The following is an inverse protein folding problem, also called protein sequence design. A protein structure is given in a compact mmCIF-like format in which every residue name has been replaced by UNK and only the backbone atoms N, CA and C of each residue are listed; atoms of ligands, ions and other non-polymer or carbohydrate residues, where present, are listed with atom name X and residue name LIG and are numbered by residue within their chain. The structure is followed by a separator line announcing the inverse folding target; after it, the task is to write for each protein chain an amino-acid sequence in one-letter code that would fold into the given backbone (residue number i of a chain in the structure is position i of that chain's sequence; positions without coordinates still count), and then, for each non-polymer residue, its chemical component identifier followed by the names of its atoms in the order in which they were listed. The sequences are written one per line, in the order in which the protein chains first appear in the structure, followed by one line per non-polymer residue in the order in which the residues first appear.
data_IF_385371422952
#
_entry.id   IF_385371422952
#
_cell.length_a   1.000
_cell.length_b   1.000
_cell.length_c   1.000
_cell.angle_alpha   90.00
_cell.angle_beta   90.00
_cell.angle_gamma   90.00
#
_symmetry.space_group_name_H-M   'P 1'
#
loop_
_entity.id
_entity.type
_entity.pdbx_description
1 polymer ?
#
# COMPACT_ATOMS: atom_id res chain seq x y z
N UNK A 1 -3.14 -24.09 -11.86
CA UNK A 1 -3.50 -23.57 -11.40
C UNK A 1 -2.69 -22.14 -11.85
N UNK A 2 -3.13 -20.90 -12.09
CA UNK A 2 -2.80 -20.14 -12.67
C UNK A 2 -1.95 -19.09 -11.28
N UNK A 3 -0.33 -18.92 -11.66
CA UNK A 3 0.26 -18.41 -10.51
C UNK A 3 -0.70 -16.31 -10.86
N UNK A 4 -1.57 -16.14 -10.21
CA UNK A 4 -1.56 -14.84 -9.88
C UNK A 4 -0.30 -13.83 -9.89
N UNK A 5 0.54 -13.80 -10.44
CA UNK A 5 1.49 -12.35 -10.85
C UNK A 5 0.93 -11.35 -10.70
N UNK A 6 0.39 -10.60 -9.81
CA UNK A 6 -0.28 -9.02 -9.46
C UNK A 6 0.91 -8.06 -9.73
N UNK A 7 0.73 -8.01 -10.87
CA UNK A 7 1.82 -7.05 -11.84
C UNK A 7 1.19 -5.62 -10.91
N UNK A 8 2.81 -4.98 -10.35
CA UNK A 8 2.91 -3.80 -10.02
C UNK A 8 2.44 -2.64 -10.55
N UNK A 9 2.24 -3.34 -12.16
CA UNK A 9 2.00 -2.54 -13.32
C UNK A 9 0.93 -3.00 -14.19
N UNK A 10 -0.24 -2.02 -13.80
CA UNK A 10 -1.40 -2.70 -14.28
C UNK A 10 -1.80 -2.10 -15.99
N UNK A 11 -1.98 -2.91 -16.32
CA UNK A 11 -1.78 -3.10 -18.42
C UNK A 11 -3.09 -2.99 -18.31
N UNK A 12 -4.28 -2.91 -17.40
CA UNK A 12 -5.47 -2.51 -18.00
C UNK A 12 -6.51 -2.23 -16.57
N UNK A 13 -7.78 -1.95 -16.67
CA UNK A 13 -8.25 -1.26 -15.37
C UNK A 13 -8.89 -2.20 -14.90
N UNK A 14 -8.79 -3.34 -14.97
CA UNK A 14 -9.37 -4.83 -14.41
C UNK A 14 -8.52 -4.48 -13.38
N UNK A 15 -7.00 -5.44 -14.13
CA UNK A 15 -5.84 -5.17 -12.89
C UNK A 15 -5.66 -4.02 -12.00
N UNK A 16 -5.65 -3.04 -12.44
CA UNK A 16 -5.47 -1.22 -11.74
C UNK A 16 -6.59 -1.74 -10.66
N UNK A 17 -7.82 -2.46 -10.74
CA UNK A 17 -8.62 -2.27 -9.78
C UNK A 17 -8.61 -3.48 -8.64
N UNK A 18 -7.88 -4.67 -9.49
CA UNK A 18 -7.38 -5.52 -8.68
C UNK A 18 -6.19 -4.96 -7.36
N UNK A 19 -5.42 -4.37 -8.50
CA UNK A 19 -4.31 -4.32 -7.15
C UNK A 19 -4.99 -2.70 -6.46
N UNK A 20 -5.54 -2.02 -6.64
CA UNK A 20 -6.20 -1.13 -5.71
C UNK A 20 -7.05 -1.62 -4.80
N UNK A 21 -7.80 -2.88 -4.86
CA UNK A 21 -8.16 -3.74 -3.87
C UNK A 21 -7.24 -4.22 -2.91
N UNK A 22 -6.20 -4.99 -3.67
CA UNK A 22 -4.98 -5.58 -2.60
C UNK A 22 -4.95 -4.60 -1.47
N UNK A 23 -4.22 -3.37 -2.81
CA UNK A 23 -3.38 -2.42 -1.84
C UNK A 23 -4.44 -1.41 -0.19
N UNK A 24 -5.46 -1.46 -0.31
CA UNK A 24 -6.26 -0.94 0.20
C UNK A 24 -6.50 -1.79 1.30
N UNK A 25 -6.96 -3.07 0.54
CA UNK A 25 -7.34 -4.12 1.71
C UNK A 25 -6.15 -4.50 2.93
N UNK A 26 -4.74 -3.92 2.58
CA UNK A 26 -4.15 -3.89 3.35
C UNK A 26 -3.93 -2.53 4.30
N UNK A 27 -3.90 -1.90 3.97
CA UNK A 27 -3.91 -0.70 4.73
C UNK A 27 -5.44 -0.58 5.93
N UNK A 28 -6.50 -1.61 4.97
CA UNK A 28 -7.57 -1.75 6.66
C UNK A 28 -7.20 -2.42 7.37
N UNK A 29 -6.61 -3.74 6.77
CA UNK A 29 -6.43 -4.37 8.05
C UNK A 29 -5.36 -3.92 8.88
N UNK A 30 -4.30 -3.38 8.71
CA UNK A 30 -3.94 -2.63 9.92
C UNK A 30 -4.60 -1.55 10.82
N UNK A 31 -5.82 -0.73 9.86
CA UNK A 31 -6.69 0.11 10.83
C UNK A 31 -7.34 -0.66 11.34
N UNK A 32 -8.24 -1.50 10.99
CA UNK A 32 -9.00 -2.99 12.00
C UNK A 32 -8.44 -3.41 13.53
N UNK A 33 -6.69 -3.68 13.22
CA UNK A 33 -6.02 -3.82 14.10
C UNK A 33 -5.66 -3.17 14.87
N UNK A 34 -5.97 -1.45 14.72
CA UNK A 34 -5.53 -0.55 15.43
C UNK A 34 -6.55 0.18 16.03
N UNK A 35 -7.74 -0.43 15.69
CA UNK A 35 -9.17 0.20 16.34
C UNK A 35 -9.25 -0.37 17.79
N UNK A 36 -8.64 -1.13 18.24
CA UNK A 36 -8.61 -1.90 19.72
C UNK A 36 -8.00 -0.60 20.49
N UNK A 37 -8.51 -0.06 21.83
CA UNK A 37 -7.39 0.83 22.54
C UNK A 37 -6.17 0.42 22.67
N UNK A 38 -5.83 -0.88 22.13
CA UNK A 38 -4.28 -1.41 22.02
C UNK A 38 -3.57 -0.70 21.30
N UNK A 39 -3.80 0.79 20.41
CA UNK A 39 -2.78 1.41 19.70
C UNK A 39 -2.95 3.36 19.86
N UNK A 40 -3.60 3.41 20.49
CA UNK A 40 -3.94 5.00 21.18
C UNK A 40 -2.38 5.72 21.57
N UNK A 41 -1.11 4.94 21.84
CA UNK A 41 -0.56 5.58 22.81
C UNK A 41 0.81 5.05 21.76
N UNK A 42 0.71 4.08 21.05
CA UNK A 42 1.41 4.16 20.01
C UNK A 42 2.48 4.99 18.64
N UNK A 43 2.44 6.21 19.18
CA UNK A 43 2.88 7.10 18.02
C UNK A 43 3.31 7.00 16.96
N UNK A 44 4.23 5.78 17.16
CA UNK A 44 5.31 5.20 16.09
C UNK A 44 4.25 4.46 14.78
N UNK A 45 2.95 3.77 15.29
CA UNK A 45 2.34 3.42 14.56
C UNK A 45 1.71 4.01 13.69
N UNK A 46 0.67 5.16 14.34
CA UNK A 46 0.21 6.24 13.48
C UNK A 46 1.17 6.63 12.96
N UNK A 47 2.34 7.18 12.67
CA UNK A 47 3.27 7.62 12.07
C UNK A 47 3.21 6.49 10.97
N UNK A 48 3.83 5.09 10.86
CA UNK A 48 4.23 4.03 10.35
C UNK A 48 2.82 3.94 9.15
N UNK A 49 1.89 4.49 9.87
CA UNK A 49 0.49 3.86 9.21
C UNK A 49 -0.33 4.56 8.28
N UNK A 50 -0.05 6.10 8.86
CA UNK A 50 -0.32 7.08 7.83
C UNK A 50 0.53 7.15 6.67
N UNK A 51 2.05 6.95 6.53
CA UNK A 51 3.06 7.19 5.89
C UNK A 51 2.44 5.42 4.66
N UNK A 52 1.97 4.69 5.35
CA UNK A 52 1.67 3.27 4.39
C UNK A 52 0.84 3.73 3.75
N UNK A 53 -0.95 4.51 4.26
CA UNK A 53 -1.32 4.52 3.44
C UNK A 53 -1.56 5.79 2.40
N UNK A 54 -0.77 6.75 2.58
CA UNK A 54 -0.65 7.65 2.11
C UNK A 54 0.18 7.15 0.41
N UNK A 55 1.47 6.55 1.06
CA UNK A 55 2.26 5.36 -0.15
C UNK A 55 1.26 4.45 -1.29
N UNK A 56 0.60 3.92 -0.96
CA UNK A 56 -0.39 3.15 -1.18
C UNK A 56 -1.40 4.02 -2.20
N UNK A 57 -2.00 4.75 -1.77
CA UNK A 57 -2.66 6.08 -1.92
C UNK A 57 -2.36 6.85 -3.28
N UNK A 58 -0.79 7.41 -3.20
CA UNK A 58 -0.06 8.12 -4.16
C UNK A 58 0.35 6.98 -5.18
N UNK A 59 0.49 5.82 -5.10
CA UNK A 59 0.96 4.37 -6.09
C UNK A 59 -0.53 4.16 -6.83
N UNK A 60 -1.36 4.21 -6.46
CA UNK A 60 -3.18 3.78 -6.95
C UNK A 60 -3.11 4.97 -7.88
N UNK A 61 -2.99 5.98 -7.12
CA UNK A 61 -3.82 7.43 -8.40
C UNK A 61 -2.55 7.52 -9.14
N UNK A 62 -1.49 8.12 -9.04
CA UNK A 62 0.04 7.25 -10.54
C UNK A 62 -0.37 6.16 -11.48
N UNK A 63 -0.92 5.11 -10.96
CA UNK A 63 -0.51 3.82 -11.95
C UNK A 63 -2.02 4.02 -12.65
N UNK A 64 -3.06 4.55 -11.62
CA UNK A 64 -4.28 4.40 -12.43
C UNK A 64 -4.51 6.07 -13.43
N UNK A 65 -3.29 7.35 -12.99
CA UNK A 65 -3.43 8.13 -14.02
C UNK A 65 -2.53 7.74 -15.29
N UNK A 66 -1.44 7.36 -15.23
CA UNK A 66 -0.96 6.69 -16.44
C UNK A 66 -1.42 5.29 -17.01
N UNK A 67 -2.50 4.72 -17.06
CA UNK A 67 -3.28 4.08 -17.56
C UNK A 67 -4.32 4.76 -17.81
N UNK A 68 -5.42 5.43 -17.68
CA UNK A 68 -5.97 6.39 -19.06
C UNK A 68 -4.95 7.33 -19.68
N UNK A 69 -4.03 7.24 -19.45
CA UNK A 69 -2.97 8.14 -20.67
C UNK A 69 -2.51 7.10 -21.43
N UNK A 70 -2.84 5.91 -21.57
CA UNK A 70 -2.30 4.77 -22.40
C UNK A 70 -0.75 4.50 -22.04
N UNK A 71 -0.35 4.98 -20.71
CA UNK A 71 1.16 4.76 -20.70
C UNK A 71 1.84 3.65 -19.15
N UNK A 72 0.70 2.86 -19.43
CA UNK A 72 1.04 1.57 -18.42
C UNK A 72 2.03 1.31 -18.20
N UNK A 73 3.03 1.39 -18.86
CA UNK A 73 4.62 0.56 -19.08
C UNK A 73 5.85 1.46 -18.58
N UNK A 74 4.90 2.75 -18.33
CA UNK A 74 6.24 3.57 -17.67
C UNK A 74 6.03 3.27 -16.14
N UNK A 75 7.33 3.08 -15.83
CA UNK A 75 8.22 2.88 -14.35
C UNK A 75 9.02 3.62 -14.68
N UNK A 76 8.76 4.96 -13.29
CA UNK A 76 9.94 5.83 -13.16
C UNK A 76 10.52 5.42 -11.09
N UNK A 77 11.33 6.03 -10.89
CA UNK A 77 12.09 5.88 -9.64
C UNK A 77 10.78 6.21 -8.56
N UNK A 78 10.12 6.85 -9.07
CA UNK A 78 9.37 7.35 -7.87
C UNK A 78 8.21 6.07 -7.74
N UNK A 79 8.08 5.42 -8.60
CA UNK A 79 7.25 4.57 -8.33
C UNK A 79 8.14 2.83 -7.53
N UNK A 80 9.45 3.03 -7.74
CA UNK A 80 9.87 2.41 -6.64
C UNK A 80 10.42 2.46 -5.59
N UNK A 81 10.28 4.51 -5.08
CA UNK A 81 10.10 4.75 -4.01
C UNK A 81 8.71 4.50 -3.36
N UNK A 82 7.53 4.27 -4.11
CA UNK A 82 6.38 4.62 -3.13
C UNK A 82 6.54 2.79 -2.77
N UNK A 83 6.60 1.91 -3.38
CA UNK A 83 6.95 0.67 -3.23
C UNK A 83 7.94 0.20 -1.99
N UNK A 84 8.82 0.77 -2.00
CA UNK A 84 9.60 0.83 -1.12
C UNK A 84 9.18 1.10 0.55
N UNK A 85 8.31 2.50 0.10
CA UNK A 85 8.05 3.37 1.51
C UNK A 85 6.65 2.17 1.85
N UNK A 86 6.04 1.56 1.17
CA UNK A 86 4.69 0.65 1.09
C UNK A 86 5.47 -0.24 2.49
N UNK A 87 6.42 -1.08 2.08
CA UNK A 87 7.16 -2.24 2.65
C UNK A 87 7.74 -1.29 4.02
N UNK A 88 8.67 -0.39 3.76
CA UNK A 88 8.86 0.09 5.04
C UNK A 88 8.12 0.43 5.74
N UNK A 89 7.24 1.21 5.64
CA UNK A 89 6.08 1.75 6.78
C UNK A 89 5.16 0.47 7.13
N UNK A 90 4.86 -0.98 6.06
CA UNK A 90 4.06 -1.86 6.68
C UNK A 90 4.72 -2.68 7.51
N UNK A 91 5.94 -2.65 7.12
CA UNK A 91 7.15 -3.06 8.35
C UNK A 91 7.15 -2.54 9.54
N UNK A 92 7.19 -1.70 9.24
CA UNK A 92 7.35 -0.64 10.54
C UNK A 92 6.44 -0.54 11.57
N UNK A 93 5.23 0.03 10.93
CA UNK A 93 3.48 -1.13 11.98
C UNK A 93 3.42 -2.09 12.32
N UNK A 94 3.88 -3.34 11.55
CA UNK A 94 3.51 -4.80 11.94
C UNK A 94 4.77 -4.98 13.53
N UNK A 95 6.20 -3.99 13.05
CA UNK A 95 6.86 -4.83 14.17
C UNK A 95 6.31 -3.59 15.54
N UNK A 96 5.46 -2.50 14.70
CA UNK A 96 4.61 -1.61 16.33
C UNK A 96 3.65 -2.50 16.84
N UNK A 97 3.54 -3.35 16.14
CA UNK A 97 2.34 -4.08 16.37
C UNK A 97 2.43 -5.67 17.29
N UNK A 98 3.57 -5.67 17.21
CA UNK A 98 3.93 -7.22 17.44
C UNK A 98 5.51 -6.54 18.89
N UNK A 99 5.16 -5.60 19.22
CA UNK A 99 6.20 -4.75 20.63
C UNK A 99 4.98 -4.82 21.60
N UNK A 100 3.70 -4.94 21.42
CA UNK A 100 2.98 -4.63 22.20
C UNK A 100 2.68 -6.40 23.31
N UNK A 101 3.04 -6.67 24.12
CA UNK A 101 2.94 -7.52 25.27
C UNK A 101 1.77 -7.06 25.98
#
# INVERSE_FOLDING_TARGET
MRRLEFSMHPSSMKEWLGLAALMSAVVFVFAVVARGDAFRGVVVFWYAWSGLALSVAFHIARRGAFLVRGRSTVSTWVDKILLTSVQAFGLAAFVALSFRR
#
